data_IF_847461596676
#
_entry.id   IF_847461596676
#
_cell.length_a   1.000
_cell.length_b   1.000
_cell.length_c   1.000
_cell.angle_alpha   90.00
_cell.angle_beta   90.00
_cell.angle_gamma   90.00
#
_symmetry.space_group_name_H-M   'P 1'
#
loop_
_entity.id
_entity.type
_entity.pdbx_description
1 polymer ?
#
# COMPACT_ATOMS: atom_id res chain seq x y z
N UNK A 1 12.78 50.74 17.34
CA UNK A 1 11.43 49.83 17.10
C UNK A 1 11.43 49.16 16.08
N UNK A 2 11.74 49.73 14.67
CA UNK A 2 11.57 48.71 13.59
C UNK A 2 12.63 47.62 13.65
N UNK A 3 13.76 47.49 13.86
CA UNK A 3 14.96 46.36 13.73
C UNK A 3 14.42 45.35 15.22
N UNK A 4 13.48 45.71 15.87
CA UNK A 4 13.11 44.76 17.07
C UNK A 4 11.60 43.75 16.11
N UNK A 5 11.13 44.19 16.01
CA UNK A 5 10.25 43.47 14.73
C UNK A 5 10.86 42.48 14.05
N UNK A 6 11.77 43.25 13.43
CA UNK A 6 12.73 42.44 12.15
C UNK A 6 13.25 40.86 13.01
N UNK A 7 14.12 41.34 13.96
CA UNK A 7 14.82 40.70 14.87
C UNK A 7 13.65 39.42 15.50
N UNK A 8 12.13 39.63 16.32
CA UNK A 8 11.50 38.98 16.30
C UNK A 8 10.52 38.26 15.19
N UNK A 9 10.30 38.60 14.14
CA UNK A 9 9.98 38.01 13.09
C UNK A 9 11.31 36.94 12.17
N UNK A 10 12.18 37.10 12.55
CA UNK A 10 13.20 36.52 11.89
C UNK A 10 13.21 35.46 12.94
N UNK A 11 13.01 35.87 14.30
CA UNK A 11 13.41 34.47 15.80
C UNK A 11 12.24 33.55 15.38
N UNK A 12 11.05 34.61 14.93
CA UNK A 12 9.88 33.00 14.45
C UNK A 12 9.95 32.16 13.34
N UNK A 13 10.79 33.07 11.95
CA UNK A 13 10.63 32.13 11.54
C UNK A 13 11.84 30.98 11.41
N UNK A 14 12.93 31.20 12.91
CA UNK A 14 13.48 30.14 12.45
C UNK A 14 13.27 28.98 13.21
N UNK A 15 12.30 29.34 13.57
CA UNK A 15 11.63 28.35 15.26
C UNK A 15 10.80 27.55 14.50
N UNK A 16 10.14 28.09 13.39
CA UNK A 16 9.00 27.69 12.49
C UNK A 16 10.07 26.37 11.13
N UNK A 17 11.15 26.64 11.19
CA UNK A 17 12.17 25.80 10.03
C UNK A 17 12.79 24.69 10.63
N UNK A 18 12.98 25.05 12.60
CA UNK A 18 13.58 23.62 13.58
C UNK A 18 12.59 22.62 13.31
N UNK A 19 10.73 23.11 13.14
CA UNK A 19 9.99 22.26 13.64
C UNK A 19 9.99 21.32 12.57
N UNK A 20 10.43 21.42 11.06
CA UNK A 20 10.39 20.69 10.01
C UNK A 20 11.69 19.76 10.27
N UNK A 21 11.56 18.66 11.01
CA UNK A 21 12.43 17.26 10.82
C UNK A 21 11.51 16.59 10.27
N UNK A 22 11.84 16.91 9.04
CA UNK A 22 11.44 15.16 7.94
C UNK A 22 11.63 13.86 8.51
N UNK A 23 11.00 13.50 7.82
CA UNK A 23 10.70 11.65 8.48
C UNK A 23 12.15 11.42 7.82
N UNK A 24 12.87 10.93 8.00
CA UNK A 24 14.57 10.32 7.93
C UNK A 24 14.20 9.44 6.76
N UNK A 25 14.80 9.24 5.41
CA UNK A 25 14.66 7.86 5.07
C UNK A 25 14.90 6.49 5.28
N UNK A 26 15.75 6.74 6.65
CA UNK A 26 16.47 5.69 7.84
C UNK A 26 15.52 5.34 8.20
N UNK A 27 14.21 6.41 9.01
CA UNK A 27 12.65 5.37 9.02
C UNK A 27 11.99 5.38 8.65
N UNK A 28 11.71 4.87 7.62
CA UNK A 28 11.16 3.90 6.77
C UNK A 28 10.86 2.49 6.78
N UNK A 29 9.85 2.32 6.93
CA UNK A 29 9.84 0.39 7.67
C UNK A 29 10.08 0.33 8.67
N UNK A 30 10.75 0.76 9.71
CA UNK A 30 11.48 0.66 11.11
C UNK A 30 9.70 0.11 12.13
N UNK A 31 8.78 1.28 11.52
CA UNK A 31 7.69 1.36 12.46
C UNK A 31 6.23 0.96 11.91
N UNK A 32 6.70 0.54 10.67
CA UNK A 32 5.01 0.13 9.55
C UNK A 32 5.42 -1.04 9.59
N UNK A 33 4.56 -1.78 10.53
CA UNK A 33 4.02 -3.16 10.31
C UNK A 33 2.64 -3.13 9.53
N UNK A 34 2.61 -3.93 8.36
CA UNK A 34 1.20 -3.92 7.49
C UNK A 34 1.26 -5.55 6.99
N UNK A 35 -0.22 -5.70 7.50
CA UNK A 35 -0.35 -7.32 6.65
C UNK A 35 -2.06 -6.72 6.23
N UNK A 36 -1.47 -7.30 4.84
CA UNK A 36 -2.48 -7.02 3.91
C UNK A 36 -3.56 -8.10 3.19
N UNK A 37 -4.98 -8.30 3.59
CA UNK A 37 -5.76 -9.85 3.74
C UNK A 37 -6.64 -9.03 2.79
N UNK A 38 -6.76 -9.95 1.80
CA UNK A 38 -7.92 -10.03 0.68
C UNK A 38 -9.77 -10.58 0.99
N UNK A 39 -9.92 -10.83 1.92
CA UNK A 39 -10.81 -11.32 2.41
C UNK A 39 -10.85 -13.23 2.08
N UNK A 40 -12.61 -13.20 2.04
CA UNK A 40 -12.92 -14.81 1.74
C UNK A 40 -12.45 -15.19 0.22
N UNK A 41 -11.89 -15.94 -0.15
CA UNK A 41 -11.47 -16.52 -1.76
C UNK A 41 -12.84 -17.31 -2.27
N UNK A 42 -13.75 -16.75 -3.11
CA UNK A 42 -14.31 -17.49 -4.44
C UNK A 42 -14.07 -18.18 -4.93
N UNK A 43 -13.44 -17.99 -5.82
CA UNK A 43 -12.65 -18.15 -6.78
C UNK A 43 -11.27 -18.58 -6.74
N UNK A 44 -10.72 -19.56 -6.97
CA UNK A 44 -8.59 -19.70 -6.41
C UNK A 44 -8.85 -20.73 -8.38
N UNK A 45 -7.71 -19.98 -8.88
CA UNK A 45 -7.41 -20.43 -10.24
C UNK A 45 -5.97 -20.94 -10.41
N UNK A 46 -5.53 -22.23 -10.39
CA UNK A 46 -3.49 -22.35 -10.42
C UNK A 46 -3.45 -22.27 -12.35
N UNK A 47 -2.69 -21.22 -12.19
CA UNK A 47 -2.14 -20.96 -13.32
C UNK A 47 -1.50 -21.88 -13.60
N UNK A 48 -1.53 -22.72 -14.98
CA UNK A 48 -0.84 -24.32 -15.20
C UNK A 48 0.17 -24.00 -16.54
N UNK A 49 -0.08 -23.14 -17.00
CA UNK A 49 0.50 -22.52 -18.08
C UNK A 49 1.99 -22.75 -18.21
N UNK A 50 2.28 -22.70 -16.98
CA UNK A 50 4.16 -22.94 -16.96
C UNK A 50 4.24 -23.39 -15.85
N UNK A 51 5.04 -24.94 -15.76
CA UNK A 51 5.36 -25.48 -14.89
C UNK A 51 6.55 -24.66 -13.63
N UNK A 52 6.72 -23.47 -14.21
CA UNK A 52 7.67 -22.45 -13.29
C UNK A 52 6.58 -21.24 -12.75
N UNK A 53 5.66 -21.32 -13.53
CA UNK A 53 4.13 -20.41 -12.70
C UNK A 53 3.87 -20.77 -11.55
N UNK A 54 4.59 -20.41 -10.40
CA UNK A 54 3.99 -20.89 -8.84
C UNK A 54 2.69 -19.66 -8.84
N UNK A 55 1.93 -19.37 -9.67
CA UNK A 55 1.19 -18.47 -9.28
C UNK A 55 -0.51 -18.50 -9.08
N UNK A 56 -0.85 -18.33 -8.24
CA UNK A 56 -2.18 -18.66 -7.52
C UNK A 56 -3.22 -17.38 -8.09
N UNK A 57 -3.99 -16.91 -8.40
CA UNK A 57 -5.16 -16.40 -8.48
C UNK A 57 -6.47 -16.76 -7.92
N UNK A 58 -6.86 -15.54 -7.59
CA UNK A 58 -7.78 -15.42 -6.40
C UNK A 58 -8.76 -14.14 -6.74
N UNK A 59 -10.33 -14.55 -6.73
CA UNK A 59 -11.00 -13.65 -6.58
C UNK A 59 -11.81 -13.66 -5.23
N UNK A 60 -11.85 -12.54 -4.47
CA UNK A 60 -12.45 -12.81 -3.23
C UNK A 60 -13.99 -12.23 -3.06
N UNK A 61 -15.00 -11.97 -1.78
CA UNK A 61 -16.04 -11.57 -1.83
C UNK A 61 -16.19 -10.41 -1.21
N UNK A 62 -14.95 -9.85 -1.22
CA UNK A 62 -14.76 -7.84 -1.21
C UNK A 62 -14.43 -7.42 -2.37
N UNK A 63 -14.88 -8.08 -3.88
CA UNK A 63 -14.36 -7.55 -5.14
C UNK A 63 -12.88 -7.39 -5.25
N UNK A 64 -12.44 -8.28 -4.76
CA UNK A 64 -10.67 -7.74 -4.65
C UNK A 64 -10.23 -9.31 -5.60
N UNK A 65 -9.72 -9.11 -6.27
CA UNK A 65 -8.67 -9.67 -7.84
C UNK A 65 -7.00 -9.95 -7.05
N UNK A 66 -6.71 -10.97 -6.87
CA UNK A 66 -5.10 -10.92 -6.44
C UNK A 66 -4.42 -12.40 -6.68
N UNK A 67 -2.90 -12.12 -7.04
CA UNK A 67 -1.99 -13.18 -7.28
C UNK A 67 -1.34 -13.00 -6.35
N UNK A 68 -1.32 -14.81 -5.86
CA UNK A 68 -0.70 -15.25 -4.85
C UNK A 68 0.23 -16.13 -5.28
N UNK A 69 1.16 -16.20 -4.23
CA UNK A 69 2.28 -17.45 -4.48
C UNK A 69 2.03 -18.65 -3.81
N UNK A 70 1.78 -19.76 -4.59
CA UNK A 70 1.02 -21.08 -4.16
C UNK A 70 2.30 -21.33 -3.08
N UNK A 71 3.40 -21.02 -3.39
CA UNK A 71 4.01 -21.74 -2.01
C UNK A 71 4.15 -21.21 -0.21
N UNK A 72 4.24 -19.58 -0.78
CA UNK A 72 4.56 -19.15 0.74
C UNK A 72 2.91 -18.40 1.37
N UNK A 73 2.35 -18.43 0.10
CA UNK A 73 0.66 -17.55 0.01
C UNK A 73 1.37 -16.04 -0.11
N UNK A 74 2.15 -15.54 -0.10
CA UNK A 74 2.91 -13.94 -0.28
C UNK A 74 1.89 -13.06 -1.06
N UNK A 75 1.47 -12.40 -0.77
CA UNK A 75 0.53 -11.42 -2.05
C UNK A 75 1.83 -10.12 -3.26
N UNK A 76 1.17 -11.39 -4.42
CA UNK A 76 1.96 -10.27 -5.09
C UNK A 76 1.35 -9.36 -5.82
N UNK A 77 0.22 -9.43 -6.19
CA UNK A 77 -0.08 -8.75 -6.54
C UNK A 77 -1.65 -8.33 -6.29
N UNK A 78 -2.78 -7.28 -5.83
CA UNK A 78 -4.11 -7.47 -5.96
C UNK A 78 -4.36 -5.69 -6.48
N UNK A 79 -5.93 -6.08 -6.80
CA UNK A 79 -6.39 -5.12 -7.72
C UNK A 79 -8.16 -5.30 -6.94
N UNK A 80 -8.50 -4.41 -6.41
CA UNK A 80 -9.67 -4.10 -5.80
C UNK A 80 -10.46 -3.48 -6.61
N UNK A 81 -11.38 -3.97 -7.35
CA UNK A 81 -12.59 -3.45 -7.89
C UNK A 81 -13.61 -2.56 -7.14
N UNK A 82 -13.99 -1.01 -7.26
CA UNK A 82 -15.15 -0.66 -7.02
C UNK A 82 -16.30 -1.12 -7.47
N UNK A 83 -16.55 -1.73 -8.70
CA UNK A 83 -17.46 -2.01 -9.13
C UNK A 83 -17.84 -3.16 -8.94
N UNK A 84 -18.81 -3.45 -8.41
CA UNK A 84 -19.48 -5.08 -7.52
C UNK A 84 -20.03 -5.67 -8.93
N UNK A 85 -19.85 -5.50 -10.18
CA UNK A 85 -20.38 -5.90 -11.51
C UNK A 85 -19.07 -7.07 -11.85
N UNK A 86 -18.12 -7.15 -11.62
CA UNK A 86 -17.44 -8.26 -12.12
C UNK A 86 -17.99 -9.87 -11.62
N UNK A 87 -19.12 -9.98 -11.49
CA UNK A 87 -19.74 -11.40 -11.70
C UNK A 87 -19.43 -11.75 -12.98
N UNK A 88 -19.15 -12.64 -13.68
CA UNK A 88 -19.78 -13.59 -14.15
C UNK A 88 -20.14 -12.86 -16.03
N UNK A 89 -19.23 -12.60 -16.59
CA UNK A 89 -19.20 -12.41 -18.08
C UNK A 89 -18.19 -12.45 -19.00
N UNK A 90 -17.23 -12.71 -18.37
CA UNK A 90 -16.11 -13.18 -19.11
C UNK A 90 -14.87 -13.77 -18.79
N UNK A 91 -14.44 -14.76 -18.31
CA UNK A 91 -13.69 -15.92 -18.40
C UNK A 91 -14.21 -17.20 -19.09
#
# INVERSE_FOLDING_TARGET
AAMAWLVVRLAIAVSLLYTVSAVFEDQVGKFDWRQQFIGKVRFALFDTHSQASKKLLVATDKNVFASLNSRTGDLCKSFCSSDYLFTLNHI
#
